data_IF_385824342791
#
_entry.id   IF_385824342791
#
_cell.length_a   1.000
_cell.length_b   1.000
_cell.length_c   1.000
_cell.angle_alpha   90.00
_cell.angle_beta   90.00
_cell.angle_gamma   90.00
#
_symmetry.space_group_name_H-M   'P 1'
#
loop_
_entity.id
_entity.type
_entity.pdbx_description
1 polymer ?
#
# COMPACT_ATOMS: atom_id res chain seq x y z
N UNK A 1 -32.61 -51.25 14.62
CA UNK A 1 -30.71 -51.21 13.96
C UNK A 1 -30.76 -49.77 13.44
N UNK A 2 -29.40 -49.02 13.30
CA UNK A 2 -29.91 -47.74 13.17
C UNK A 2 -29.50 -47.62 11.66
N UNK A 3 -29.31 -46.41 11.25
CA UNK A 3 -28.62 -46.02 9.81
C UNK A 3 -29.30 -44.30 8.98
N UNK A 4 -29.28 -43.45 10.18
CA UNK A 4 -28.39 -42.31 9.17
C UNK A 4 -28.72 -41.91 8.00
N UNK A 5 -28.99 -40.54 7.87
CA UNK A 5 -28.75 -39.90 6.19
C UNK A 5 -28.98 -38.22 6.79
N UNK A 6 -28.53 -37.42 7.23
CA UNK A 6 -28.11 -36.78 6.13
C UNK A 6 -28.57 -35.40 5.44
N UNK A 7 -28.90 -34.23 6.02
CA UNK A 7 -28.75 -32.59 5.69
C UNK A 7 -28.70 -32.46 4.41
N UNK A 8 -29.43 -31.76 4.34
CA UNK A 8 -29.30 -30.73 3.56
C UNK A 8 -30.12 -29.11 3.46
N UNK A 9 -29.53 -27.86 3.87
CA UNK A 9 -29.64 -26.85 3.15
C UNK A 9 -30.97 -26.10 2.78
N UNK A 10 -31.33 -25.11 3.60
CA UNK A 10 -32.59 -23.85 2.85
C UNK A 10 -31.90 -22.63 3.64
N UNK A 11 -30.86 -21.82 3.50
CA UNK A 11 -30.75 -20.90 3.70
C UNK A 11 -30.48 -20.26 2.54
N UNK A 12 -31.44 -18.74 2.63
CA UNK A 12 -31.72 -17.60 1.82
C UNK A 12 -31.20 -16.89 1.21
N UNK A 13 -31.18 -16.70 0.41
CA UNK A 13 -30.13 -15.77 -0.57
C UNK A 13 -30.07 -14.37 0.78
N UNK A 14 -28.90 -13.55 1.18
CA UNK A 14 -29.31 -12.72 1.90
C UNK A 14 -28.36 -11.60 0.33
N UNK A 15 -28.60 -10.49 -0.40
CA UNK A 15 -28.08 -9.67 -0.88
C UNK A 15 -26.71 -9.02 -0.52
N UNK A 16 -25.61 -8.96 -0.14
CA UNK A 16 -24.53 -8.09 0.36
C UNK A 16 -23.75 -7.37 -0.21
N UNK A 17 -23.97 -6.51 -0.47
CA UNK A 17 -23.27 -5.20 -1.42
C UNK A 17 -21.56 -4.93 -1.13
N UNK A 18 -20.97 -5.53 -2.04
CA UNK A 18 -19.46 -5.53 -1.77
C UNK A 18 -18.98 -3.59 -1.71
N UNK A 19 -19.16 -2.77 -1.31
CA UNK A 19 -18.94 -1.34 -1.43
C UNK A 19 -17.51 -1.13 -0.98
N UNK A 20 -16.34 -1.20 -2.22
CA UNK A 20 -15.08 -0.64 -2.03
C UNK A 20 -15.46 0.84 -2.50
N UNK A 21 -15.30 1.32 -1.19
CA UNK A 21 -15.28 2.96 -1.76
C UNK A 21 -13.69 3.53 -2.19
N UNK A 22 -13.98 3.96 -3.78
CA UNK A 22 -12.61 4.17 -4.16
C UNK A 22 -12.47 6.40 -3.69
N UNK A 23 -11.65 5.78 -2.68
CA UNK A 23 -10.61 7.22 -2.02
C UNK A 23 -9.41 7.15 -3.15
N UNK A 24 -9.66 8.22 -3.80
CA UNK A 24 -7.92 8.90 -4.19
C UNK A 24 -7.92 9.66 -2.94
N UNK A 25 -6.58 8.69 -2.33
CA UNK A 25 -5.86 9.33 -1.26
C UNK A 25 -4.98 9.82 -2.18
N UNK A 26 -5.15 11.34 -2.37
CA UNK A 26 -3.52 12.03 -3.10
C UNK A 26 -2.63 12.13 -2.33
N UNK A 27 -1.80 11.64 -2.58
CA UNK A 27 -0.60 11.68 -2.02
C UNK A 27 0.59 13.03 -2.03
N UNK A 28 0.32 13.86 -1.12
CA UNK A 28 0.67 15.66 -1.14
C UNK A 28 1.41 15.57 -0.31
N UNK A 29 2.88 15.83 -0.31
CA UNK A 29 3.74 16.37 0.63
C UNK A 29 3.82 18.02 -0.19
N UNK A 30 3.55 18.50 0.97
CA UNK A 30 3.85 20.54 1.01
C UNK A 30 5.05 20.72 1.83
N UNK A 31 5.95 20.76 0.72
CA UNK A 31 7.12 21.65 2.22
C UNK A 31 7.34 22.95 1.18
N UNK A 32 5.61 23.92 1.42
CA UNK A 32 6.30 25.36 1.24
C UNK A 32 7.61 26.09 1.88
N UNK A 33 8.62 26.04 1.04
CA UNK A 33 9.62 27.18 2.07
C UNK A 33 10.63 26.92 1.05
N UNK A 34 10.31 28.93 0.61
CA UNK A 34 11.03 30.34 0.54
C UNK A 34 10.53 31.44 0.80
N UNK A 35 10.36 32.43 1.66
CA UNK A 35 10.11 33.69 1.78
C UNK A 35 11.85 34.39 1.55
N UNK A 36 11.97 35.25 -0.09
CA UNK A 36 13.04 35.72 0.11
C UNK A 36 12.57 37.32 -0.54
N UNK A 37 12.57 38.36 0.52
CA UNK A 37 12.53 39.94 0.42
C UNK A 37 13.83 40.54 -0.85
N UNK A 38 13.21 40.79 -1.66
CA UNK A 38 14.42 41.44 -2.32
C UNK A 38 14.22 41.58 -4.24
N UNK A 39 14.09 42.98 -4.33
CA UNK A 39 13.27 43.29 -5.75
C UNK A 39 14.68 43.06 -6.63
N UNK A 40 14.47 42.15 -7.44
CA UNK A 40 15.14 42.10 -9.08
C UNK A 40 14.49 41.17 -9.88
N UNK A 41 14.20 41.32 -11.41
CA UNK A 41 13.18 40.82 -12.24
C UNK A 41 12.40 39.38 -12.04
N UNK A 42 11.47 39.45 -11.74
CA UNK A 42 10.84 37.86 -10.89
C UNK A 42 10.73 36.79 -12.25
N UNK A 43 11.78 35.90 -12.28
CA UNK A 43 11.57 34.60 -12.36
C UNK A 43 10.93 33.84 -11.00
N UNK A 44 9.83 33.86 -11.24
CA UNK A 44 8.98 32.48 -10.51
C UNK A 44 9.41 30.98 -10.65
N UNK A 45 10.21 31.00 -10.07
CA UNK A 45 10.53 29.52 -10.02
C UNK A 45 9.69 28.87 -8.77
N UNK A 46 8.95 27.86 -9.38
CA UNK A 46 8.40 26.80 -8.97
C UNK A 46 8.62 25.74 -7.71
N UNK A 47 7.66 25.33 -6.71
CA UNK A 47 8.92 24.80 -5.20
C UNK A 47 8.45 23.01 -6.30
N UNK A 48 9.31 22.24 -6.20
CA UNK A 48 9.23 21.00 -6.66
C UNK A 48 8.21 20.11 -5.96
N UNK A 49 7.18 19.46 -6.93
CA UNK A 49 6.09 18.81 -6.29
C UNK A 49 6.54 17.25 -6.31
N UNK A 50 6.09 16.71 -5.16
CA UNK A 50 6.26 15.09 -5.02
C UNK A 50 4.47 14.64 -5.09
N UNK A 51 4.31 14.10 -5.79
CA UNK A 51 2.93 14.05 -6.24
C UNK A 51 2.72 12.31 -6.71
N UNK A 52 1.31 11.56 -6.53
CA UNK A 52 1.02 10.55 -7.31
C UNK A 52 -0.34 10.10 -7.36
N UNK A 53 -0.83 9.33 -7.86
CA UNK A 53 -2.23 8.70 -7.45
C UNK A 53 -2.00 7.35 -7.47
N UNK A 54 -3.12 6.78 -6.45
CA UNK A 54 -2.83 5.03 -5.77
C UNK A 54 -4.16 4.81 -6.62
N UNK A 55 -4.17 3.27 -6.92
CA UNK A 55 -5.07 2.74 -7.86
C UNK A 55 -5.30 1.51 -7.10
N UNK A 56 -6.16 0.73 -6.67
CA UNK A 56 -5.84 -0.68 -6.08
C UNK A 56 -6.58 -1.06 -7.16
N UNK A 57 -6.29 -2.34 -8.09
CA UNK A 57 -6.93 -2.72 -8.55
C UNK A 57 -7.75 -4.04 -8.40
N UNK A 58 -9.33 -3.26 -8.90
CA UNK A 58 -10.36 -4.16 -8.57
C UNK A 58 -10.14 -5.70 -9.07
N UNK A 59 -11.33 -6.78 -8.49
CA UNK A 59 -11.62 -7.65 -9.38
C UNK A 59 -13.12 -7.57 -9.40
N UNK A 60 -14.03 -7.66 -10.32
CA UNK A 60 -14.85 -6.84 -10.88
C UNK A 60 -16.30 -7.53 -10.33
N UNK A 61 -16.06 -8.76 -9.46
CA UNK A 61 -17.03 -9.41 -9.04
C UNK A 61 -16.95 -9.82 -7.70
N UNK A 62 -18.60 -9.99 -7.15
CA UNK A 62 -19.20 -10.13 -6.24
C UNK A 62 -18.48 -12.03 -5.83
N UNK A 63 -17.50 -11.91 -5.34
CA UNK A 63 -17.03 -13.06 -4.85
C UNK A 63 -17.06 -13.60 -3.20
N UNK A 64 -17.63 -15.36 -2.66
CA UNK A 64 -17.23 -15.65 -1.61
C UNK A 64 -16.13 -15.80 -1.48
N UNK A 65 -15.46 -14.86 -0.65
CA UNK A 65 -13.94 -15.45 -0.69
C UNK A 65 -13.64 -16.48 0.83
N UNK A 66 -12.77 -17.53 -0.07
CA UNK A 66 -12.64 -18.42 1.18
C UNK A 66 -10.71 -18.17 1.58
N UNK A 67 -10.12 -18.42 1.89
CA UNK A 67 -8.94 -18.71 2.47
C UNK A 67 -7.92 -19.20 0.72
N UNK A 68 -7.59 -18.23 0.63
CA UNK A 68 -6.26 -18.43 -0.30
C UNK A 68 -7.07 -17.62 -1.79
N UNK A 69 -8.07 -17.12 -1.57
CA UNK A 69 -8.63 -16.71 -2.67
C UNK A 69 -7.94 -14.68 -2.82
N UNK A 70 -7.86 -14.19 -4.42
CA UNK A 70 -7.82 -13.19 -4.40
C UNK A 70 -8.96 -12.14 -3.88
N UNK A 71 -8.14 -11.11 -3.50
CA UNK A 71 -9.45 -9.84 -3.24
C UNK A 71 -9.30 -8.95 -4.69
N UNK A 72 -7.73 -8.86 -4.84
CA UNK A 72 -7.91 -7.75 -5.79
C UNK A 72 -6.21 -8.09 -6.43
N UNK A 73 -6.30 -7.37 -7.86
CA UNK A 73 -5.15 -7.58 -8.87
C UNK A 73 -4.00 -6.82 -8.48
N UNK A 74 -3.66 -6.52 -7.18
CA UNK A 74 -2.46 -5.54 -6.46
C UNK A 74 -2.50 -4.03 -6.47
N UNK A 75 -1.68 -3.17 -6.38
CA UNK A 75 -1.80 -2.00 -6.24
C UNK A 75 -1.23 -1.00 -7.52
N UNK A 76 -1.34 -0.40 -7.94
CA UNK A 76 -0.72 0.56 -9.16
C UNK A 76 -0.35 2.07 -8.43
N UNK A 77 0.74 2.25 -8.88
CA UNK A 77 0.76 3.72 -8.28
C UNK A 77 1.32 4.25 -9.59
N UNK A 78 0.70 5.68 -10.04
CA UNK A 78 1.49 6.64 -11.23
C UNK A 78 1.52 7.89 -10.57
N UNK A 79 3.35 7.85 -10.15
CA UNK A 79 3.84 9.32 -10.46
C UNK A 79 4.20 10.17 -10.79
N UNK A 80 3.73 11.46 -10.23
CA UNK A 80 3.67 12.75 -10.66
C UNK A 80 4.72 13.85 -10.43
N UNK A 81 6.12 13.82 -10.03
CA UNK A 81 7.02 13.98 -9.39
C UNK A 81 7.75 14.62 -10.01
N UNK A 82 8.09 15.64 -9.77
CA UNK A 82 9.19 16.62 -10.49
C UNK A 82 10.62 16.42 -9.85
N UNK A 83 10.85 15.73 -9.48
CA UNK A 83 12.34 15.19 -8.90
C UNK A 83 12.30 13.54 -8.52
N UNK A 84 13.37 12.93 -8.65
CA UNK A 84 13.71 11.76 -8.28
C UNK A 84 12.78 11.24 -6.75
N UNK A 85 12.10 10.71 -6.00
CA UNK A 85 11.57 10.36 -4.59
C UNK A 85 11.92 8.76 -4.61
N UNK A 86 11.23 8.77 -3.29
CA UNK A 86 11.08 7.54 -2.70
C UNK A 86 10.23 7.20 -2.63
N UNK A 87 9.76 5.93 -2.70
CA UNK A 87 7.91 5.43 -2.77
C UNK A 87 8.14 4.17 -1.30
N UNK A 88 6.86 4.60 -0.34
CA UNK A 88 6.09 3.23 0.33
C UNK A 88 5.25 3.45 0.79
N UNK A 89 4.60 1.58 0.51
CA UNK A 89 3.31 1.03 0.71
C UNK A 89 2.52 0.75 1.50
N UNK A 90 1.32 0.77 1.71
CA UNK A 90 1.11 -0.14 3.55
C UNK A 90 -0.02 -0.48 2.66
N UNK A 91 -0.51 -1.75 2.54
CA UNK A 91 -1.72 -2.19 2.36
C UNK A 91 -2.07 -3.08 3.53
N UNK A 92 -3.37 -2.45 3.90
CA UNK A 92 -4.17 -2.99 5.18
C UNK A 92 -5.55 -3.78 4.42
N UNK A 93 -6.11 -4.27 5.79
CA UNK A 93 -6.81 -5.26 5.60
C UNK A 93 -8.37 -5.04 6.24
N UNK A 94 -9.58 -4.74 6.29
CA UNK A 94 -10.48 -4.12 7.33
C UNK A 94 -11.28 -5.09 7.19
N UNK A 95 -12.50 -5.57 7.73
CA UNK A 95 -13.58 -6.62 8.07
C UNK A 95 -14.75 -5.33 9.07
N UNK A 96 -15.69 -6.19 7.91
CA UNK A 96 -17.07 -5.60 8.61
C UNK A 96 -16.91 -4.12 8.31
N UNK A 97 -17.03 -3.42 9.20
CA UNK A 97 -17.17 -1.49 9.04
C UNK A 97 -16.11 -1.24 10.30
N UNK A 98 -15.26 -2.11 10.40
CA UNK A 98 -14.25 -2.01 11.78
C UNK A 98 -13.16 -0.64 10.76
N UNK A 99 -12.87 0.21 11.83
CA UNK A 99 -11.56 1.69 12.03
C UNK A 99 -10.38 0.74 12.10
N UNK A 100 -10.04 -0.40 12.37
CA UNK A 100 -8.97 -1.09 13.03
C UNK A 100 -8.25 -2.05 11.99
N UNK A 101 -7.42 -2.09 11.67
CA UNK A 101 -7.13 -3.09 10.05
C UNK A 101 -6.59 -4.48 11.03
N UNK A 102 -7.28 -5.49 10.23
CA UNK A 102 -6.91 -7.03 10.86
C UNK A 102 -5.86 -7.14 10.67
N UNK A 103 -4.77 -7.68 12.15
CA UNK A 103 -3.13 -7.65 11.90
C UNK A 103 -3.00 -9.38 11.17
N UNK A 104 -3.97 -10.20 11.87
CA UNK A 104 -3.76 -11.02 11.40
C UNK A 104 -3.81 -12.10 9.91
N UNK A 105 -4.45 -11.30 9.41
CA UNK A 105 -4.31 -11.48 7.75
C UNK A 105 -3.22 -11.45 6.95
N UNK A 106 -2.46 -11.58 6.41
CA UNK A 106 -1.44 -11.80 5.25
C UNK A 106 -1.59 -11.28 4.34
N UNK A 107 -2.02 -10.04 3.47
CA UNK A 107 -2.54 -9.79 1.86
C UNK A 107 -1.55 -10.23 0.93
N UNK A 108 -0.19 -10.17 1.17
CA UNK A 108 0.69 -9.64 0.07
C UNK A 108 1.47 -11.20 0.73
N UNK A 109 1.58 -12.26 -0.68
CA UNK A 109 2.49 -13.10 -0.69
C UNK A 109 3.89 -12.99 -1.30
N UNK A 110 3.69 -12.43 -2.12
CA UNK A 110 5.03 -11.81 -2.93
C UNK A 110 4.99 -10.31 -3.71
N UNK A 111 5.84 -9.17 -2.87
CA UNK A 111 5.72 -7.72 -2.98
C UNK A 111 5.96 -7.58 -4.83
N UNK A 112 6.33 -8.33 -5.21
CA UNK A 112 8.06 -8.13 -6.15
C UNK A 112 9.45 -7.97 -5.87
N UNK A 113 10.36 -7.71 -6.91
CA UNK A 113 11.61 -7.76 -6.76
C UNK A 113 12.56 -7.06 -6.17
N UNK A 114 11.73 -5.51 -6.49
CA UNK A 114 11.91 -4.24 -5.85
C UNK A 114 11.33 -3.64 -4.78
N UNK A 115 10.76 -4.88 -4.19
CA UNK A 115 10.19 -4.04 -2.62
C UNK A 115 10.48 -4.94 -1.80
N UNK A 116 10.69 -4.13 -0.56
CA UNK A 116 10.95 -4.84 0.99
C UNK A 116 10.07 -4.36 2.15
N UNK A 117 9.73 -5.26 2.48
CA UNK A 117 8.98 -5.35 3.89
C UNK A 117 9.31 -4.96 4.80
N UNK A 118 9.28 -3.50 5.62
CA UNK A 118 9.65 -2.74 6.99
C UNK A 118 8.91 -3.75 7.85
N UNK A 119 9.68 -3.25 9.29
CA UNK A 119 8.99 -3.79 10.38
C UNK A 119 7.65 -2.63 10.71
N UNK A 120 7.34 -1.80 10.17
CA UNK A 120 6.31 -0.86 10.32
C UNK A 120 4.98 -1.21 9.24
N UNK A 121 4.76 -2.57 8.75
CA UNK A 121 4.30 -3.07 7.77
C UNK A 121 4.05 -2.39 6.45
N UNK A 122 5.11 -1.13 5.90
CA UNK A 122 5.13 -1.01 4.90
C UNK A 122 6.02 -1.40 4.00
N UNK A 123 6.24 -1.58 2.55
CA UNK A 123 6.36 -1.95 1.61
C UNK A 123 7.75 -0.93 1.18
N UNK A 124 8.46 -0.89 0.90
CA UNK A 124 9.49 0.18 0.38
C UNK A 124 9.80 -0.35 -0.76
N UNK A 125 9.70 0.77 -2.10
CA UNK A 125 10.24 0.25 -3.69
C UNK A 125 11.92 0.86 -3.10
N UNK A 126 12.62 0.29 -3.83
CA UNK A 126 14.14 -0.14 -3.94
C UNK A 126 14.75 0.44 -5.21
N UNK A 127 14.07 1.42 -5.96
CA UNK A 127 14.70 1.97 -7.38
C UNK A 127 14.73 3.46 -7.30
N UNK A 128 13.73 4.04 -6.26
CA UNK A 128 13.20 5.13 -6.58
C UNK A 128 12.56 6.05 -7.86
N UNK A 129 11.75 6.47 -7.43
CA UNK A 129 10.70 6.90 -8.81
C UNK A 129 10.92 7.95 -9.37
N UNK A 130 9.98 8.16 -10.36
CA UNK A 130 10.30 9.77 -11.10
C UNK A 130 9.24 9.95 -11.86
N UNK A 131 8.90 11.14 -12.56
CA UNK A 131 7.66 11.41 -13.25
C UNK A 131 7.26 10.18 -14.60
N UNK A 132 6.04 10.42 -14.24
CA UNK A 132 5.49 9.31 -15.50
C UNK A 132 6.20 7.80 -15.39
N UNK A 133 6.69 7.47 -14.39
CA UNK A 133 6.86 6.34 -13.89
C UNK A 133 5.31 5.36 -13.55
N UNK A 134 5.19 4.30 -13.90
CA UNK A 134 4.27 3.73 -13.30
C UNK A 134 4.77 2.04 -12.34
N UNK A 135 4.66 2.16 -11.15
CA UNK A 135 5.11 1.30 -10.00
C UNK A 135 3.68 0.39 -10.17
N UNK A 136 4.37 -0.83 -9.84
CA UNK A 136 2.77 -1.93 -9.11
C UNK A 136 3.42 -2.71 -7.84
N UNK A 137 2.76 -2.71 -6.88
CA UNK A 137 2.95 -3.57 -5.41
C UNK A 137 2.14 -4.89 -5.83
N UNK A 138 2.85 -6.14 -5.28
CA UNK A 138 2.18 -7.49 -6.03
C UNK A 138 1.08 -7.38 -6.68
N UNK A 139 2.05 -8.00 -7.97
CA UNK A 139 0.95 -7.84 -9.42
C UNK A 139 0.78 -9.28 -9.50
N UNK A 140 1.10 -10.37 -8.76
CA UNK A 140 0.44 -11.26 -9.09
C UNK A 140 -0.92 -11.73 -8.28
N UNK A 141 -1.30 -10.38 -6.79
CA UNK A 141 -2.57 -9.74 -6.31
C UNK A 141 -2.35 -9.87 -5.03
N UNK A 142 -3.41 -9.75 -4.23
CA UNK A 142 -3.88 -9.23 -3.19
C UNK A 142 -4.30 -10.58 -2.55
N UNK A 143 -4.07 -11.17 -1.28
CA UNK A 143 -5.22 -12.14 -1.31
C UNK A 143 -5.85 -12.39 0.45
N UNK A 144 -6.94 -13.26 0.64
CA UNK A 144 -7.46 -13.31 2.19
C UNK A 144 -6.86 -14.75 2.52
N UNK A 145 -6.13 -14.20 3.35
CA UNK A 145 -4.82 -15.53 4.02
C UNK A 145 -4.48 -15.13 5.38
N UNK A 146 -4.74 -16.20 6.33
CA UNK A 146 -4.04 -15.84 7.55
C UNK A 146 -2.61 -15.82 7.17
N UNK A 147 -2.46 -14.88 8.59
CA UNK A 147 -0.77 -14.59 8.74
C UNK A 147 -0.33 -15.97 8.63
N UNK A 148 -0.29 -17.26 9.35
CA UNK A 148 -0.09 -18.29 9.59
C UNK A 148 -0.77 -19.41 9.47
N UNK A 149 -1.31 -20.85 9.71
CA UNK A 149 -1.43 -21.67 10.32
C UNK A 149 -2.90 -21.82 11.09
N UNK A 150 -1.96 -21.07 12.25
CA UNK A 150 -3.47 -20.84 13.26
C UNK A 150 -3.96 -19.96 13.36
N UNK A 151 -4.23 -19.23 12.11
CA UNK A 151 -5.22 -18.22 12.28
C UNK A 151 -6.60 -18.39 11.73
N UNK A 152 -7.47 -18.72 12.58
CA UNK A 152 -8.90 -19.36 12.42
C UNK A 152 -9.76 -18.47 11.21
N UNK A 153 -9.76 -18.39 10.09
CA UNK A 153 -10.23 -17.65 9.05
C UNK A 153 -11.60 -17.64 8.68
N UNK A 154 -12.19 -18.89 10.22
CA UNK A 154 -13.74 -18.79 9.91
C UNK A 154 -14.83 -17.52 10.81
N UNK A 155 -13.53 -17.12 11.58
CA UNK A 155 -14.41 -16.00 12.31
C UNK A 155 -14.78 -14.63 11.29
N UNK A 156 -14.21 -14.98 10.21
CA UNK A 156 -14.25 -13.72 8.74
C UNK A 156 -15.75 -14.23 8.17
N UNK A 157 -16.39 -15.44 8.07
CA UNK A 157 -17.34 -16.12 7.59
C UNK A 157 -18.61 -15.05 7.78
N UNK A 158 -19.35 -14.54 6.45
CA UNK A 158 -19.98 -14.06 6.63
C UNK A 158 -20.07 -12.05 6.00
N UNK A 159 -18.77 -11.98 6.53
CA UNK A 159 -17.81 -10.25 6.84
C UNK A 159 -17.46 -10.04 5.45
N UNK A 160 -18.02 -8.73 5.07
CA UNK A 160 -17.35 -7.83 4.35
C UNK A 160 -15.70 -7.74 4.32
N UNK A 161 -15.38 -7.46 3.09
CA UNK A 161 -13.49 -7.32 3.30
C UNK A 161 -13.49 -6.21 2.47
N UNK A 162 -12.14 -5.35 2.96
CA UNK A 162 -12.23 -4.34 2.19
C UNK A 162 -10.38 -4.28 2.17
N UNK A 163 -9.96 -3.57 1.33
CA UNK A 163 -8.43 -3.82 1.20
C UNK A 163 -8.57 -2.13 1.10
N UNK A 164 -7.67 -1.61 1.64
CA UNK A 164 -7.12 -0.32 1.86
C UNK A 164 -5.52 -0.18 1.70
N UNK A 165 -5.05 0.74 0.27
CA UNK A 165 -3.80 0.66 0.53
C UNK A 165 -3.36 2.31 0.55
N UNK A 166 -2.30 2.58 1.34
CA UNK A 166 -2.00 3.73 1.78
C UNK A 166 -0.49 3.93 1.39
N UNK A 167 -0.33 5.13 0.21
CA UNK A 167 1.08 5.71 -0.31
C UNK A 167 1.68 6.78 0.68
N UNK A 168 2.87 6.65 0.19
CA UNK A 168 3.71 8.09 0.26
C UNK A 168 5.16 8.32 0.05
N UNK A 169 4.98 9.45 -0.70
CA UNK A 169 5.93 9.57 -1.36
C UNK A 169 7.15 10.69 -0.75
N UNK A 170 8.69 10.60 -1.04
CA UNK A 170 9.38 11.73 -0.11
C UNK A 170 10.57 11.91 -1.53
N UNK A 171 11.04 13.39 -1.34
CA UNK A 171 11.92 13.44 -2.03
C UNK A 171 13.35 12.33 -1.81
N UNK A 172 14.26 11.95 -2.57
CA UNK A 172 15.25 10.88 -2.38
C UNK A 172 16.59 11.85 -2.24
N UNK A 173 16.56 13.29 -2.35
CA UNK A 173 17.91 13.95 -1.91
C UNK A 173 17.87 14.18 -0.31
N UNK A 174 18.77 14.66 -0.15
CA UNK A 174 19.21 14.85 1.23
C UNK A 174 18.61 13.97 2.42
N UNK A 175 18.33 13.11 2.10
CA UNK A 175 18.00 11.68 3.29
C UNK A 175 16.59 11.95 3.58
N UNK A 176 15.94 12.76 3.75
CA UNK A 176 14.92 13.53 4.40
C UNK A 176 13.87 11.65 4.93
N UNK A 177 14.02 10.53 4.00
CA UNK A 177 13.35 9.73 4.33
C UNK A 177 13.30 8.81 5.50
N UNK A 178 14.80 9.35 6.02
CA UNK A 178 15.10 8.71 7.59
C UNK A 178 14.66 8.88 8.51
N UNK A 179 14.55 10.18 8.34
CA UNK A 179 14.24 10.99 10.06
C UNK A 179 12.71 10.79 9.48
N UNK A 180 12.16 10.91 8.76
CA UNK A 180 10.43 11.02 8.63
C UNK A 180 9.99 9.64 8.28
N UNK A 181 10.33 8.23 8.27
CA UNK A 181 9.83 7.00 7.98
C UNK A 181 10.71 6.44 9.64
N UNK A 182 11.25 7.00 10.44
CA UNK A 182 12.33 6.66 11.20
C UNK A 182 12.74 5.26 10.91
N UNK A 183 13.83 5.17 10.11
CA UNK A 183 14.10 4.26 9.43
C UNK A 183 16.20 4.46 9.84
N UNK A 184 16.77 3.48 10.52
CA UNK A 184 18.57 3.41 10.07
C UNK A 184 18.95 2.43 9.97
N UNK A 185 20.44 1.89 10.39
CA UNK A 185 21.00 0.93 10.20
C UNK A 185 21.11 0.37 10.82
N UNK A 186 20.28 0.34 12.42
CA UNK A 186 19.97 -0.35 13.26
C UNK A 186 18.15 -1.20 13.07
N UNK A 187 17.61 -0.50 12.08
CA UNK A 187 16.69 -0.82 12.11
C UNK A 187 16.22 -0.72 10.65
N UNK A 188 15.26 -1.75 10.64
CA UNK A 188 15.52 -1.65 9.16
C UNK A 188 16.29 -1.56 8.05
N UNK A 189 17.33 -2.05 8.26
CA UNK A 189 18.78 -1.77 7.72
C UNK A 189 19.42 -1.63 6.29
N UNK A 190 18.69 -2.95 6.21
CA UNK A 190 18.87 -3.14 4.37
C UNK A 190 17.93 -2.18 3.34
N UNK A 191 16.53 -1.82 4.02
CA UNK A 191 16.05 -0.91 3.55
C UNK A 191 16.80 0.40 3.59
N UNK A 192 16.99 0.89 4.68
CA UNK A 192 17.55 2.32 5.06
C UNK A 192 19.17 2.34 4.04
N UNK A 193 19.48 1.17 3.71
CA UNK A 193 20.72 1.25 2.64
C UNK A 193 20.54 1.64 1.76
N UNK A 194 19.60 0.54 0.98
CA UNK A 194 18.96 0.98 -0.57
C UNK A 194 18.60 1.95 -0.78
N UNK A 195 17.77 3.04 0.23
CA UNK A 195 17.43 3.78 -0.01
C UNK A 195 18.41 4.92 0.25
N UNK A 196 19.54 5.20 0.87
CA UNK A 196 20.47 5.96 1.06
C UNK A 196 20.93 5.94 0.13
N UNK A 197 21.49 4.62 -0.56
CA UNK A 197 21.98 4.69 -1.96
C UNK A 197 21.39 5.46 -3.41
N UNK A 198 20.08 5.78 -3.24
CA UNK A 198 19.69 6.40 -4.57
C UNK A 198 19.51 8.26 -3.29
N UNK A 199 19.26 8.21 -2.50
CA UNK A 199 19.15 9.69 -1.85
C UNK A 199 20.75 10.16 -2.24
N UNK A 200 21.88 9.42 -2.17
CA UNK A 200 23.27 9.91 -2.35
C UNK A 200 23.44 10.02 -3.76
N UNK A 201 23.14 9.42 -4.51
CA UNK A 201 22.95 9.57 -6.05
C UNK A 201 22.53 10.69 -6.95
N UNK A 202 21.51 11.29 -5.97
CA UNK A 202 20.51 12.54 -6.32
C UNK A 202 21.39 13.65 -5.59
N UNK A 203 22.08 13.39 -5.06
CA UNK A 203 23.13 14.73 -4.03
C UNK A 203 22.83 14.82 -2.90
N UNK A 204 24.12 15.45 -1.98
CA UNK A 204 23.83 15.76 -0.64
C UNK A 204 23.36 16.77 -0.60
#
# INVERSE_FOLDING_TARGET
MKERGIFLKRFRKVLIVLLAILVPVSIGFGFNFFSWNGSKESAENQAMTVAGTLTVNQISESQNLVPQDKICNGVTMDITSSAVSLLRVKVDIYCADSETAETDIAPIKNAGDNWLKGSDGYYYYTQGVKNGDIVKLAEEGIYFNGLNDNVDMNKYQGKKIKVVANAELVQAKHGVFAEKWGLSENKDGDIYTKLKKISNDQGQ
#
